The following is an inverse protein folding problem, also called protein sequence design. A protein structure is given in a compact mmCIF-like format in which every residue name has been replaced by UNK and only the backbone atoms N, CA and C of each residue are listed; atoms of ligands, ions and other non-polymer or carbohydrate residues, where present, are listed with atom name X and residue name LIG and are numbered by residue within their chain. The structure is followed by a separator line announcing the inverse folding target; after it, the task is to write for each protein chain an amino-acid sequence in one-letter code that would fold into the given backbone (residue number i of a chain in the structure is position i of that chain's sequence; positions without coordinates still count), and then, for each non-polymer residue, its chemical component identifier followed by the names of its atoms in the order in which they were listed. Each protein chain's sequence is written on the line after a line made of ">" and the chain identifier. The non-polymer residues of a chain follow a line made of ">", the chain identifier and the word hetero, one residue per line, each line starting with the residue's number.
data_IF_261734377703
#
_entry.id   IF_261734377703
#
_cell.length_a   1.000
_cell.length_b   1.000
_cell.length_c   1.000
_cell.angle_alpha   90.00
_cell.angle_beta   90.00
_cell.angle_gamma   90.00
#
_symmetry.space_group_name_H-M   'P 1'
#
loop_
_entity.id
_entity.type
_entity.pdbx_description
1 polymer ?
#
# COMPACT_ATOMS: atom_id res chain seq x y z
N UNK A 1 -17.25 -45.52 27.54
CA UNK A 1 -15.84 -45.80 26.89
C UNK A 1 -14.84 -44.87 27.16
N UNK A 2 -13.56 -45.45 27.55
CA UNK A 2 -12.84 -44.73 28.54
C UNK A 2 -12.03 -44.16 27.71
N UNK A 3 -11.36 -42.95 28.30
CA UNK A 3 -10.44 -41.94 27.41
C UNK A 3 -9.16 -42.92 26.56
N UNK A 4 -8.54 -43.69 26.82
CA UNK A 4 -7.73 -44.65 26.39
C UNK A 4 -7.79 -45.18 25.26
N UNK A 5 -9.22 -45.62 24.68
CA UNK A 5 -9.49 -46.63 23.56
C UNK A 5 -9.77 -45.01 22.34
N UNK A 6 -10.28 -43.82 22.72
CA UNK A 6 -10.22 -42.58 21.58
C UNK A 6 -8.72 -42.67 21.25
N UNK A 7 -7.88 -42.48 21.59
CA UNK A 7 -6.40 -42.38 20.99
C UNK A 7 -5.50 -43.58 19.99
N UNK A 8 -6.01 -44.85 20.45
CA UNK A 8 -5.94 -45.49 19.52
C UNK A 8 -6.58 -45.79 18.35
N UNK A 9 -7.57 -45.16 17.67
CA UNK A 9 -8.32 -45.53 16.57
C UNK A 9 -7.64 -44.65 15.39
N UNK A 10 -6.65 -43.61 15.63
CA UNK A 10 -6.28 -42.59 14.89
C UNK A 10 -4.68 -42.93 14.18
N UNK A 11 -4.44 -43.89 14.53
CA UNK A 11 -3.41 -44.17 13.23
C UNK A 11 -3.67 -44.68 12.00
N UNK A 12 -4.54 -44.22 11.41
CA UNK A 12 -4.69 -43.91 9.35
C UNK A 12 -3.61 -43.49 9.13
N UNK A 13 -2.48 -44.61 8.73
CA UNK A 13 -1.29 -44.00 7.95
C UNK A 13 -1.33 -43.64 6.64
N UNK A 14 -1.64 -42.59 6.38
CA UNK A 14 -1.42 -40.96 5.61
C UNK A 14 0.09 -41.07 5.02
N UNK A 15 -0.01 -41.99 3.68
CA UNK A 15 1.13 -41.50 2.74
C UNK A 15 1.23 -40.33 2.75
N UNK A 16 2.59 -40.00 3.42
CA UNK A 16 3.41 -38.47 2.50
C UNK A 16 4.03 -38.75 1.18
N UNK A 17 2.67 -38.19 0.74
CA UNK A 17 3.64 -37.55 -0.78
C UNK A 17 4.60 -36.53 -0.50
N UNK A 18 5.63 -36.65 -0.09
CA UNK A 18 6.46 -35.83 -0.40
C UNK A 18 6.55 -34.95 -1.62
N UNK A 19 5.93 -33.96 -1.00
CA UNK A 19 6.23 -32.64 -2.66
C UNK A 19 7.56 -32.53 -2.08
N UNK A 20 8.09 -32.95 -3.30
CA UNK A 20 9.95 -32.59 -4.15
C UNK A 20 9.65 -31.17 -4.23
N UNK A 21 9.78 -30.02 -3.34
CA UNK A 21 9.32 -28.47 -3.78
C UNK A 21 10.91 -28.65 -5.07
N UNK A 22 10.99 -28.92 -6.09
CA UNK A 22 11.83 -28.34 -6.76
C UNK A 22 12.77 -26.82 -6.21
N UNK A 23 14.10 -27.20 -6.52
CA UNK A 23 14.77 -25.94 -5.64
C UNK A 23 14.18 -24.65 -6.29
N UNK A 24 14.09 -23.74 -5.60
CA UNK A 24 13.90 -22.28 -6.39
C UNK A 24 15.11 -22.34 -7.18
N UNK A 25 15.10 -22.02 -8.39
CA UNK A 25 16.15 -21.42 -9.80
C UNK A 25 16.71 -20.04 -9.09
N UNK A 26 18.21 -20.37 -8.78
CA UNK A 26 19.14 -19.10 -8.26
C UNK A 26 18.47 -17.96 -9.05
N UNK A 27 17.54 -17.42 -8.18
CA UNK A 27 16.97 -16.01 -8.53
C UNK A 27 18.30 -14.92 -9.10
N UNK A 28 18.23 -15.06 -10.32
CA UNK A 28 19.22 -13.88 -10.99
C UNK A 28 19.26 -12.61 -10.24
N UNK A 29 20.08 -11.66 -9.80
CA UNK A 29 20.39 -10.36 -9.33
C UNK A 29 19.59 -9.80 -10.26
N UNK A 30 18.29 -9.23 -10.13
CA UNK A 30 17.40 -8.83 -10.59
C UNK A 30 18.56 -7.61 -11.03
N UNK A 31 18.17 -7.33 -12.33
CA UNK A 31 19.24 -5.91 -13.22
C UNK A 31 18.68 -4.93 -12.57
N UNK A 32 20.25 -4.14 -12.43
CA UNK A 32 19.89 -3.27 -11.59
C UNK A 32 18.96 -1.66 -12.22
N UNK A 33 18.17 -1.21 -11.44
CA UNK A 33 17.09 -0.51 -11.93
C UNK A 33 17.37 0.43 -13.09
N UNK A 34 17.20 0.54 -14.56
CA UNK A 34 17.61 1.40 -14.90
C UNK A 34 17.60 3.37 -14.20
N UNK A 35 18.75 3.28 -14.35
CA UNK A 35 18.86 4.83 -14.14
C UNK A 35 17.80 6.25 -14.87
N UNK A 36 17.08 6.08 -13.92
CA UNK A 36 15.81 7.20 -14.49
C UNK A 36 15.15 6.86 -15.71
N UNK A 37 14.49 5.55 -15.77
CA UNK A 37 12.87 5.21 -16.72
C UNK A 37 12.27 6.17 -16.21
N UNK A 38 11.52 7.14 -16.90
CA UNK A 38 10.42 7.86 -16.69
C UNK A 38 10.56 9.73 -16.71
N UNK A 39 9.33 10.09 -16.94
CA UNK A 39 9.98 11.49 -17.39
C UNK A 39 9.67 12.51 -15.95
N UNK A 40 10.96 13.38 -16.03
CA UNK A 40 11.28 14.21 -14.77
C UNK A 40 9.79 14.89 -14.63
N UNK A 41 8.84 14.68 -13.64
CA UNK A 41 7.83 16.13 -13.40
C UNK A 41 8.11 17.26 -12.44
N UNK A 42 9.34 17.44 -12.01
CA UNK A 42 9.92 18.24 -11.18
C UNK A 42 9.36 18.15 -9.62
N UNK A 43 9.59 16.96 -9.30
CA UNK A 43 8.52 16.07 -8.13
C UNK A 43 10.03 16.16 -7.09
N UNK A 44 9.93 16.83 -5.92
CA UNK A 44 10.76 16.59 -4.73
C UNK A 44 11.57 14.99 -4.48
N UNK A 45 12.63 14.70 -4.58
CA UNK A 45 13.30 13.61 -4.21
C UNK A 45 13.68 13.32 -2.89
N UNK A 46 13.43 14.28 -2.10
CA UNK A 46 13.15 14.13 -0.44
C UNK A 46 11.99 14.80 -0.16
N UNK A 47 11.62 14.35 0.65
CA UNK A 47 10.06 14.84 1.82
C UNK A 47 11.07 16.35 2.25
N UNK A 48 10.32 17.53 1.94
CA UNK A 48 10.45 18.28 2.98
C UNK A 48 10.03 18.16 4.29
N UNK A 49 10.39 19.33 5.32
CA UNK A 49 10.11 18.80 6.89
C UNK A 49 8.42 19.42 6.33
N UNK A 50 7.56 18.34 7.33
CA UNK A 50 6.07 18.72 7.08
C UNK A 50 5.39 17.49 7.32
N UNK A 51 4.38 17.94 7.22
CA UNK A 51 3.33 16.14 7.14
C UNK A 51 2.57 16.41 5.41
N UNK A 52 2.16 14.94 5.43
CA UNK A 52 1.87 14.72 3.94
C UNK A 52 0.45 13.46 4.31
N UNK A 53 -0.30 13.97 3.35
CA UNK A 53 -1.34 12.88 3.01
C UNK A 53 -0.94 11.96 2.24
N UNK A 54 -0.83 10.42 2.18
CA UNK A 54 -0.67 9.17 1.73
C UNK A 54 -1.71 9.00 0.70
N UNK A 55 -2.89 9.63 0.90
CA UNK A 55 -4.49 8.74 0.33
C UNK A 55 -5.20 9.97 0.27
N UNK A 56 -5.27 10.21 -1.35
CA UNK A 56 -6.18 11.19 -1.87
C UNK A 56 -6.62 10.78 -3.45
N UNK A 57 -8.16 10.72 -3.52
CA UNK A 57 -8.55 10.20 -4.40
C UNK A 57 -8.72 10.69 -5.39
N UNK A 58 -8.87 10.39 -6.67
CA UNK A 58 -10.09 11.12 -7.59
C UNK A 58 -11.09 10.13 -8.27
N UNK A 59 -12.15 10.89 -8.26
CA UNK A 59 -13.94 10.02 -8.41
C UNK A 59 -14.21 10.51 -9.64
N UNK A 60 -14.08 11.29 -9.87
CA UNK A 60 -14.80 12.54 -11.03
C UNK A 60 -14.15 12.68 -12.44
N UNK A 61 -14.81 12.86 -13.53
CA UNK A 61 -13.86 13.14 -14.67
C UNK A 61 -14.35 14.61 -14.82
N UNK A 62 -13.79 15.25 -13.31
CA UNK A 62 -13.96 16.64 -14.12
C UNK A 62 -12.69 17.45 -14.41
N UNK A 63 -12.49 18.74 -14.93
CA UNK A 63 -11.17 19.10 -14.82
C UNK A 63 -10.36 19.44 -14.01
N UNK A 64 -8.89 18.84 -13.93
CA UNK A 64 -7.93 19.23 -12.79
C UNK A 64 -8.00 20.70 -12.39
N UNK A 65 -8.00 20.83 -10.87
CA UNK A 65 -7.84 22.12 -10.19
C UNK A 65 -6.65 22.26 -9.60
N UNK A 66 -5.59 22.02 -9.66
CA UNK A 66 -4.39 21.59 -8.81
C UNK A 66 -3.95 22.91 -7.84
N UNK A 67 -4.06 24.26 -8.40
CA UNK A 67 -3.72 25.42 -7.53
C UNK A 67 -4.67 25.05 -6.17
N UNK A 68 -6.32 25.02 -5.94
CA UNK A 68 -7.45 25.14 -5.26
C UNK A 68 -6.51 23.60 -4.74
N UNK A 69 -6.45 22.23 -5.22
CA UNK A 69 -5.96 21.02 -4.40
C UNK A 69 -4.63 21.60 -3.48
N UNK A 70 -3.86 22.50 -4.22
CA UNK A 70 -2.45 22.36 -3.15
C UNK A 70 -3.09 23.55 -1.99
N UNK A 71 -3.46 24.56 -2.65
CA UNK A 71 -4.20 25.34 -1.02
C UNK A 71 -5.65 24.80 0.00
N UNK A 72 -6.05 23.56 -0.10
CA UNK A 72 -6.63 23.12 0.78
C UNK A 72 -5.81 22.19 1.49
N UNK A 73 -4.68 21.36 0.90
CA UNK A 73 -4.12 20.79 1.37
C UNK A 73 -3.29 21.22 2.65
N UNK A 74 -2.25 22.69 2.15
CA UNK A 74 -2.07 23.47 2.94
C UNK A 74 -2.78 24.34 4.07
N UNK A 75 -4.48 24.70 4.11
CA UNK A 75 -4.65 24.87 4.89
C UNK A 75 -5.30 23.82 5.81
N UNK A 76 -5.02 22.33 5.28
CA UNK A 76 -5.09 21.49 6.11
C UNK A 76 -3.83 21.45 7.08
N UNK A 77 -3.07 21.93 7.31
CA UNK A 77 -1.57 21.99 7.39
C UNK A 77 -0.52 20.88 7.15
N UNK A 78 -1.08 20.58 6.10
CA UNK A 78 -0.25 19.60 5.29
C UNK A 78 0.77 20.13 4.04
N UNK A 79 2.10 19.64 3.81
CA UNK A 79 3.05 20.07 2.53
C UNK A 79 2.50 19.33 1.18
N UNK A 80 2.23 17.96 1.13
CA UNK A 80 1.69 17.50 -0.14
C UNK A 80 1.17 15.93 0.55
N UNK A 81 1.43 15.19 -0.11
CA UNK A 81 0.59 13.93 -0.72
C UNK A 81 0.88 13.17 -1.69
N UNK A 82 -0.08 11.37 -1.78
CA UNK A 82 -0.14 11.19 -2.87
C UNK A 82 -1.42 11.16 -3.57
N UNK A 83 -1.65 11.22 -4.68
CA UNK A 83 -3.06 11.54 -5.15
C UNK A 83 -2.92 10.43 -6.27
N UNK A 84 -4.25 9.53 -5.92
CA UNK A 84 -4.76 8.14 -6.98
C UNK A 84 -5.19 8.17 -7.56
N UNK A 85 -5.12 8.27 -9.19
CA UNK A 85 -5.98 7.88 -10.40
C UNK A 85 -7.53 8.24 -9.99
N UNK A 86 -8.38 8.15 -11.02
CA UNK A 86 -9.34 7.49 -11.10
C UNK A 86 -9.44 5.98 -11.53
N UNK A 87 -10.42 5.27 -11.18
CA UNK A 87 -10.33 3.68 -11.72
C UNK A 87 -9.98 3.30 -12.92
N UNK A 88 -9.67 2.48 -13.72
CA UNK A 88 -9.38 2.24 -15.26
C UNK A 88 -10.71 1.53 -15.75
N UNK A 89 -11.46 0.87 -14.68
CA UNK A 89 -12.12 0.03 -15.88
C UNK A 89 -13.95 0.74 -15.15
N UNK A 90 -15.25 0.31 -15.73
CA UNK A 90 -16.50 0.50 -14.89
C UNK A 90 -16.35 -0.48 -13.96
N UNK A 91 -16.50 0.38 -12.54
CA UNK A 91 -16.09 -0.29 -11.24
C UNK A 91 -18.23 -0.40 -11.18
N UNK A 92 -18.49 -1.17 -10.78
CA UNK A 92 -19.94 -1.78 -10.11
C UNK A 92 -20.17 -0.49 -8.81
N UNK A 93 -19.28 -0.35 -8.44
CA UNK A 93 -19.12 0.11 -6.98
C UNK A 93 -19.62 1.15 -7.20
N UNK A 94 -18.71 2.51 -8.21
CA UNK A 94 -19.10 3.46 -8.30
C UNK A 94 -20.18 4.31 -9.30
N UNK A 95 -20.93 3.19 -9.96
CA UNK A 95 -22.17 3.28 -11.12
C UNK A 95 -21.53 4.19 -12.02
N UNK A 96 -19.92 4.43 -12.19
CA UNK A 96 -19.06 5.39 -13.11
C UNK A 96 -18.29 4.84 -14.30
N UNK A 97 -19.04 4.85 -15.09
CA UNK A 97 -17.95 4.52 -16.37
C UNK A 97 -17.23 5.48 -17.11
N UNK A 98 -16.65 5.35 -16.64
CA UNK A 98 -14.97 6.98 -17.43
C UNK A 98 -15.01 6.36 -19.00
N UNK A 99 -14.73 7.12 -19.58
CA UNK A 99 -14.74 7.02 -21.76
C UNK A 99 -12.66 7.74 -21.91
N UNK A 100 -12.55 7.83 -20.13
CA UNK A 100 -11.19 7.91 -20.73
C UNK A 100 -9.88 6.71 -21.07
N UNK A 101 -9.00 7.05 -21.84
CA UNK A 101 -8.27 5.83 -21.79
C UNK A 101 -7.20 5.74 -20.70
N UNK A 102 -6.54 4.56 -20.48
CA UNK A 102 -5.22 4.56 -19.78
C UNK A 102 -4.20 5.67 -19.21
N UNK A 103 -3.95 6.09 -20.49
CA UNK A 103 -3.19 6.98 -21.01
C UNK A 103 -3.89 8.88 -20.39
N UNK A 104 -5.28 9.04 -20.97
CA UNK A 104 -5.92 10.21 -20.39
C UNK A 104 -5.81 9.92 -18.60
N UNK A 105 -6.44 8.82 -17.74
CA UNK A 105 -6.08 9.20 -16.52
C UNK A 105 -5.08 9.07 -15.97
N UNK A 106 -3.83 8.64 -16.76
CA UNK A 106 -2.69 9.11 -15.95
C UNK A 106 -2.41 10.70 -16.43
N UNK A 107 -2.66 10.78 -17.28
CA UNK A 107 -2.10 12.56 -17.84
C UNK A 107 -3.56 13.46 -16.75
N UNK A 108 -3.84 12.73 -16.48
CA UNK A 108 -5.29 13.88 -15.19
C UNK A 108 -4.17 13.53 -13.95
N UNK A 109 -3.97 12.41 -13.48
CA UNK A 109 -3.52 12.74 -12.35
C UNK A 109 -2.02 13.18 -12.14
N UNK A 110 -1.61 13.31 -12.94
CA UNK A 110 0.13 13.88 -12.77
C UNK A 110 -0.71 15.51 -13.40
N UNK A 111 -1.50 16.12 -14.14
CA UNK A 111 -1.87 17.33 -13.80
C UNK A 111 -2.63 18.02 -12.84
N UNK A 112 -3.36 16.94 -12.15
CA UNK A 112 -4.08 17.59 -10.41
C UNK A 112 -2.59 18.00 -9.51
N UNK A 113 -1.52 16.93 -9.67
CA UNK A 113 -0.30 17.14 -9.10
C UNK A 113 0.49 18.02 -9.23
N UNK A 114 0.29 19.07 -10.96
CA UNK A 114 0.89 20.17 -11.26
C UNK A 114 1.85 21.08 -10.20
N UNK A 115 0.87 21.48 -9.73
CA UNK A 115 1.09 22.89 -8.84
C UNK A 115 2.02 22.63 -7.48
N UNK A 116 2.53 21.24 -6.94
CA UNK A 116 3.30 21.37 -6.10
C UNK A 116 3.97 20.22 -6.15
N UNK A 117 5.66 20.23 -6.05
CA UNK A 117 6.52 19.34 -5.87
C UNK A 117 6.67 18.28 -5.20
N UNK A 118 5.54 18.36 -4.25
CA UNK A 118 5.41 17.40 -3.00
C UNK A 118 4.06 16.69 -2.99
N UNK A 119 3.32 16.99 -4.20
CA UNK A 119 2.65 16.12 -4.63
C UNK A 119 2.46 14.85 -6.07
N UNK A 120 2.43 13.41 -5.30
CA UNK A 120 2.62 12.28 -6.24
C UNK A 120 1.93 11.93 -7.01
N UNK A 121 1.71 11.82 -8.23
CA UNK A 121 0.69 10.98 -9.33
C UNK A 121 0.61 9.51 -8.83
N UNK A 122 0.16 8.47 -8.52
CA UNK A 122 -0.36 7.81 -8.44
C UNK A 122 -1.27 6.52 -9.67
N UNK A 123 -1.09 6.08 -9.86
CA UNK A 123 -1.86 5.33 -11.08
C UNK A 123 -2.65 4.11 -10.28
N UNK A 124 -3.86 4.35 -10.43
CA UNK A 124 -4.75 2.97 -10.32
C UNK A 124 -5.39 2.26 -11.45
N UNK A 125 -4.31 1.06 -11.11
CA UNK A 125 -4.12 0.07 -12.22
C UNK A 125 -5.06 -1.16 -11.96
N UNK A 126 -5.72 -1.79 -12.97
CA UNK A 126 -6.21 -2.96 -12.95
C UNK A 126 -5.47 -4.47 -13.59
N UNK A 127 -4.65 -4.98 -12.28
CA UNK A 127 -3.61 -5.95 -12.61
C UNK A 127 -3.82 -7.10 -13.32
N UNK A 128 -5.32 -7.55 -13.74
CA UNK A 128 -5.84 -8.85 -14.01
C UNK A 128 -5.68 -8.44 -15.50
N UNK A 129 -5.67 -7.11 -16.22
CA UNK A 129 -5.64 -6.92 -17.67
C UNK A 129 -4.83 -7.23 -18.55
N UNK A 130 -4.94 -8.51 -19.42
CA UNK A 130 -4.26 -8.71 -19.97
C UNK A 130 -2.48 -7.88 -20.71
N UNK A 131 -2.94 -6.38 -20.78
CA UNK A 131 -2.33 -5.59 -21.09
C UNK A 131 -1.27 -4.79 -19.76
N UNK A 132 -1.96 -5.34 -18.52
CA UNK A 132 -1.14 -4.47 -17.37
C UNK A 132 0.34 -4.52 -16.98
N UNK A 133 1.15 -5.68 -17.88
CA UNK A 133 2.73 -5.11 -17.45
C UNK A 133 2.76 -3.88 -18.41
N UNK A 134 2.68 -3.54 -20.03
CA UNK A 134 2.85 -2.36 -21.00
C UNK A 134 1.58 -1.20 -20.08
N UNK A 135 1.15 -1.43 -19.44
CA UNK A 135 0.45 -0.16 -18.82
C UNK A 135 1.28 0.60 -17.42
N UNK A 136 1.93 -0.47 -16.88
CA UNK A 136 3.10 0.18 -15.56
C UNK A 136 4.01 0.51 -16.60
N UNK A 137 4.70 0.06 -17.84
CA UNK A 137 5.55 0.99 -18.75
C UNK A 137 5.36 2.26 -18.55
N UNK A 138 4.48 1.99 -19.86
CA UNK A 138 3.44 3.92 -19.81
C UNK A 138 3.40 4.64 -18.99
N UNK A 139 2.85 4.13 -18.25
CA UNK A 139 2.59 5.17 -16.69
C UNK A 139 4.29 5.45 -15.94
N UNK A 140 5.62 4.64 -16.12
CA UNK A 140 6.29 5.28 -15.34
C UNK A 140 6.83 5.67 -16.57
N UNK A 141 7.07 5.72 -18.09
CA UNK A 141 7.25 6.50 -18.55
C UNK A 141 6.85 8.44 -18.54
N UNK A 142 5.52 8.18 -18.35
CA UNK A 142 4.82 9.35 -18.47
C UNK A 142 4.99 10.33 -16.87
N UNK A 143 5.80 9.29 -16.03
CA UNK A 143 6.62 9.96 -14.82
C UNK A 143 5.61 9.87 -13.21
N UNK A 144 4.71 8.58 -13.52
CA UNK A 144 3.95 8.35 -12.29
C UNK A 144 5.08 7.55 -11.09
N UNK A 145 4.46 8.04 -10.07
CA UNK A 145 5.06 8.33 -8.58
C UNK A 145 5.10 6.61 -8.12
N UNK A 146 3.64 5.95 -8.43
CA UNK A 146 3.46 5.00 -7.44
C UNK A 146 2.13 3.97 -8.14
N UNK A 147 1.65 3.26 -7.44
CA UNK A 147 0.53 2.44 -7.78
C UNK A 147 -0.39 2.38 -7.04
N UNK A 148 -1.94 2.15 -7.40
CA UNK A 148 -2.73 2.11 -6.65
C UNK A 148 -3.71 0.40 -6.90
N UNK A 149 -3.98 -0.41 -6.20
CA UNK A 149 -4.91 -1.39 -6.61
C UNK A 149 -6.25 -1.37 -5.95
N UNK A 150 -7.17 -1.98 -6.28
CA UNK A 150 -8.40 -2.40 -5.43
C UNK A 150 -9.23 -3.46 -6.54
N UNK A 151 -8.68 -4.60 -6.14
CA UNK A 151 -9.53 -5.28 -7.13
C UNK A 151 -10.59 -6.38 -6.34
N UNK A 152 -11.91 -5.94 -6.69
CA UNK A 152 -12.97 -6.09 -6.04
C UNK A 152 -13.88 -7.62 -6.50
N UNK A 153 -12.88 -8.36 -8.07
CA UNK A 153 -13.35 -9.15 -8.60
C UNK A 153 -12.65 -10.72 -8.35
N UNK A 154 -11.61 -10.42 -7.41
CA UNK A 154 -10.54 -11.75 -7.48
C UNK A 154 -9.77 -11.24 -6.34
N UNK A 155 -8.79 -12.26 -5.85
CA UNK A 155 -7.70 -12.35 -5.45
C UNK A 155 -6.50 -11.22 -5.50
N UNK A 156 -6.09 -10.57 -5.19
CA UNK A 156 -4.64 -9.59 -5.43
C UNK A 156 -3.89 -10.01 -6.27
N UNK A 157 -3.67 -11.42 -6.10
CA UNK A 157 -2.06 -12.12 -6.31
C UNK A 157 -2.47 -12.97 -7.60
N UNK A 158 -3.80 -13.18 -7.96
CA UNK A 158 -3.93 -13.69 -9.00
C UNK A 158 -3.93 -13.76 -10.29
N UNK A 159 -3.62 -14.83 -11.46
CA UNK A 159 -3.44 -14.71 -12.51
C UNK A 159 -1.83 -14.38 -12.72
N UNK A 160 -2.05 -12.99 -13.77
CA UNK A 160 -1.15 -12.35 -14.13
C UNK A 160 -0.39 -11.10 -13.18
N UNK A 161 -1.03 -10.52 -12.03
CA UNK A 161 -1.32 -9.91 -11.40
C UNK A 161 0.35 -9.56 -10.53
N UNK A 162 1.19 -10.49 -10.47
CA UNK A 162 2.45 -10.96 -9.49
C UNK A 162 3.29 -10.40 -10.89
N UNK A 163 3.08 -10.92 -11.92
CA UNK A 163 4.32 -10.22 -13.06
C UNK A 163 3.61 -8.50 -13.02
N UNK A 164 2.76 -8.15 -13.20
CA UNK A 164 2.63 -6.35 -13.15
C UNK A 164 3.07 -6.06 -11.79
N UNK A 165 3.14 -6.27 -10.43
CA UNK A 165 4.04 -5.83 -9.40
C UNK A 165 5.36 -6.28 -9.66
N UNK A 166 5.86 -7.23 -10.17
CA UNK A 166 7.54 -7.54 -10.10
C UNK A 166 8.05 -6.44 -11.04
N UNK A 167 7.07 -5.93 -11.85
CA UNK A 167 7.20 -4.99 -13.12
C UNK A 167 7.36 -3.88 -12.46
N UNK A 168 6.67 -3.39 -11.61
CA UNK A 168 6.47 -1.96 -10.27
C UNK A 168 7.92 -2.33 -9.83
N UNK A 169 7.73 -3.03 -9.28
CA UNK A 169 8.96 -3.27 -8.01
C UNK A 169 10.65 -3.12 -8.98
N UNK A 170 10.64 -3.79 -10.25
CA UNK A 170 11.66 -3.06 -11.08
C UNK A 170 12.14 -1.87 -11.13
N UNK A 171 10.79 -1.07 -11.78
CA UNK A 171 10.82 0.22 -11.59
C UNK A 171 11.01 1.31 -10.14
N UNK A 172 11.25 0.00 -8.73
CA UNK A 172 11.36 0.95 -7.63
C UNK A 172 10.08 1.90 -7.18
N UNK A 173 9.27 1.37 -8.19
CA UNK A 173 7.46 1.97 -7.99
C UNK A 173 6.70 1.86 -6.70
N UNK A 174 6.75 2.07 -5.90
CA UNK A 174 5.47 1.69 -4.59
C UNK A 174 4.00 1.56 -5.13
N UNK A 175 3.46 0.61 -4.79
CA UNK A 175 2.16 0.20 -4.64
C UNK A 175 1.12 0.38 -3.33
N UNK A 176 0.32 1.15 -3.04
CA UNK A 176 -0.80 0.66 -1.66
C UNK A 176 -1.89 0.21 -2.76
N UNK A 177 -2.30 -0.76 -1.81
CA UNK A 177 -3.54 -1.72 -2.01
C UNK A 177 -4.68 -1.39 -0.96
N UNK A 178 -5.87 -1.44 -1.36
CA UNK A 178 -7.34 -1.46 -0.22
C UNK A 178 -6.89 -2.66 0.02
N UNK A 179 -7.01 -2.53 1.46
CA UNK A 179 -7.43 -3.70 2.24
C UNK A 179 -8.46 -3.33 3.36
N UNK A 180 -9.00 -4.19 4.28
CA UNK A 180 -10.32 -4.31 4.89
C UNK A 180 -11.51 -4.40 4.12
N UNK A 181 -12.64 -4.14 4.98
CA UNK A 181 -14.30 -4.24 3.94
C UNK A 181 -13.94 -2.84 3.09
N UNK A 182 -14.66 -3.46 1.70
CA UNK A 182 -14.68 -2.19 1.08
C UNK A 182 -16.25 -2.51 0.94
N UNK A 183 -16.90 -1.02 0.90
CA UNK A 183 -18.17 -0.59 0.99
C UNK A 183 -18.78 -0.16 -0.66
N UNK A 184 -18.31 -1.37 -1.34
CA UNK A 184 -19.13 -1.25 -2.89
C UNK A 184 -20.36 -1.62 -2.82
N UNK A 185 -21.10 -2.28 -2.14
CA UNK A 185 -22.26 -3.33 -2.41
C UNK A 185 -22.39 -4.73 -3.24
N UNK A 186 -20.79 -4.72 -2.95
CA UNK A 186 -20.77 -6.14 -3.29
C UNK A 186 -20.14 -7.48 -2.41
N UNK A 187 -20.33 -8.59 -3.02
CA UNK A 187 -19.49 -9.70 -1.46
C UNK A 187 -18.10 -9.95 -2.04
N UNK A 188 -17.14 -8.11 -2.04
CA UNK A 188 -15.94 -8.71 -2.47
C UNK A 188 -14.77 -8.18 -1.54
N UNK A 189 -15.31 -8.32 -0.05
CA UNK A 189 -13.96 -7.88 0.68
C UNK A 189 -13.37 -9.28 1.54
N UNK A 190 -13.81 -10.61 0.99
CA UNK A 190 -12.91 -11.68 1.05
C UNK A 190 -11.92 -11.53 0.54
N UNK A 191 -11.80 -10.51 -0.43
CA UNK A 191 -10.57 -10.48 -1.39
C UNK A 191 -9.18 -9.31 -0.35
N UNK A 192 -10.19 -8.55 0.55
CA UNK A 192 -9.49 -7.49 0.41
C UNK A 192 -8.62 -8.16 2.17
N UNK A 193 -8.72 -9.34 2.78
CA UNK A 193 -8.20 -9.35 4.08
C UNK A 193 -6.71 -9.90 4.17
N UNK A 194 -5.74 -9.68 4.70
CA UNK A 194 -4.38 -9.30 5.05
C UNK A 194 -3.70 -10.55 4.03
N UNK A 195 -4.33 -11.89 4.71
CA UNK A 195 -4.18 -12.76 4.65
C UNK A 195 -3.78 -13.50 2.85
N UNK A 196 -4.85 -12.35 2.16
CA UNK A 196 -4.70 -12.57 1.00
C UNK A 196 -3.26 -12.07 -0.05
N UNK A 197 -2.67 -10.87 0.85
CA UNK A 197 -1.27 -10.08 0.20
C UNK A 197 -0.34 -11.06 0.43
N UNK A 198 -0.48 -12.23 1.15
CA UNK A 198 0.95 -13.00 1.44
C UNK A 198 1.53 -13.79 0.15
N UNK A 199 1.19 -13.99 -0.78
CA UNK A 199 1.64 -14.23 -1.66
C UNK A 199 2.48 -13.21 -2.81
N UNK A 200 2.76 -11.90 -2.30
CA UNK A 200 3.43 -11.09 -2.56
C UNK A 200 5.02 -11.56 -2.05
N UNK A 201 4.91 -11.95 -1.56
CA UNK A 201 6.43 -13.14 -1.21
C UNK A 201 7.13 -12.97 -2.34
N UNK A 202 6.16 -13.49 -3.30
CA UNK A 202 6.85 -14.07 -4.71
C UNK A 202 7.01 -12.97 -5.71
N UNK A 203 6.78 -11.03 -4.95
CA UNK A 203 7.09 -10.23 -5.58
C UNK A 203 8.61 -9.50 -4.86
N UNK A 204 9.67 -9.55 -5.12
CA UNK A 204 10.95 -9.47 -4.89
C UNK A 204 10.99 -7.86 -4.43
N UNK A 205 11.64 -7.42 -3.86
CA UNK A 205 12.11 -5.57 -3.81
C UNK A 205 10.89 -4.87 -4.27
N UNK A 206 9.62 -5.16 -4.18
CA UNK A 206 7.84 -4.66 -4.20
C UNK A 206 8.02 -3.72 -2.76
N UNK A 207 7.56 -2.40 -2.61
CA UNK A 207 7.02 -1.82 -1.55
C UNK A 207 5.69 -1.41 -1.73
N UNK A 208 5.09 -2.46 -0.55
CA UNK A 208 3.66 -1.61 -0.68
C UNK A 208 3.04 -1.37 0.30
N UNK A 209 2.02 -0.84 0.56
CA UNK A 209 1.29 -0.66 1.90
C UNK A 209 -0.31 -1.22 1.66
N UNK A 210 -0.64 -1.53 2.85
CA UNK A 210 -2.17 -1.81 2.91
C UNK A 210 -2.81 -1.22 3.73
N UNK A 211 -3.85 -0.41 2.70
CA UNK A 211 -4.58 0.57 3.72
C UNK A 211 -5.73 0.59 4.50
N UNK A 212 -6.02 1.25 5.43
CA UNK A 212 -7.03 1.61 6.47
C UNK A 212 -6.78 0.83 7.59
N UNK A 213 -5.49 0.16 7.89
CA UNK A 213 -4.93 -0.83 8.84
C UNK A 213 -5.51 -2.29 8.33
N UNK A 214 -6.11 -2.12 7.14
CA UNK A 214 -6.37 -3.86 6.71
C UNK A 214 -8.38 -3.54 7.85
N UNK A 215 -8.51 -2.97 8.45
CA UNK A 215 -10.17 -2.50 9.08
C UNK A 215 -10.75 -3.79 8.61
N UNK A 216 -11.92 -4.52 9.35
CA UNK A 216 -11.53 -4.53 10.62
C UNK A 216 -10.53 -5.76 11.50
N UNK A 217 -9.95 -6.00 10.13
CA UNK A 217 -8.84 -7.36 10.83
C UNK A 217 -7.12 -6.86 10.60
N UNK A 218 -7.24 -5.92 11.15
CA UNK A 218 -5.89 -5.07 12.11
C UNK A 218 -5.01 -6.12 12.72
N UNK A 219 -5.63 -6.88 13.28
CA UNK A 219 -4.95 -8.08 13.84
C UNK A 219 -4.12 -8.84 12.58
N UNK A 220 -4.78 -9.54 11.39
CA UNK A 220 -4.45 -10.28 10.82
C UNK A 220 -3.54 -9.15 9.74
N UNK A 221 -4.25 -7.54 9.58
CA UNK A 221 -2.37 -7.20 9.19
C UNK A 221 -1.01 -6.94 10.02
N UNK A 222 -1.36 -7.16 11.32
CA UNK A 222 0.16 -7.32 12.11
C UNK A 222 0.96 -8.32 12.28
N UNK A 223 -0.22 -9.84 11.98
CA UNK A 223 0.26 -10.74 11.72
C UNK A 223 1.19 -10.64 10.40
N UNK A 224 0.42 -10.62 9.30
CA UNK A 224 0.92 -10.22 8.27
C UNK A 224 2.53 -9.25 7.78
N UNK A 225 2.42 -8.11 8.25
CA UNK A 225 3.57 -7.37 8.92
C UNK A 225 4.72 -8.16 9.57
N UNK A 226 4.22 -8.83 10.93
CA UNK A 226 5.62 -9.96 11.15
C UNK A 226 5.47 -10.88 10.06
N UNK A 227 5.09 -11.15 9.25
CA UNK A 227 5.36 -12.30 8.38
C UNK A 227 6.56 -11.86 7.40
N UNK A 228 6.37 -10.77 6.62
CA UNK A 228 6.99 -10.40 5.51
C UNK A 228 8.21 -9.59 5.95
N UNK A 229 8.23 -9.57 7.57
CA UNK A 229 9.75 -8.98 7.58
C UNK A 229 10.28 -10.15 7.99
N UNK A 230 10.21 -10.94 9.18
CA UNK A 230 10.40 -12.35 9.06
C UNK A 230 10.81 -13.23 8.05
N UNK A 231 9.93 -13.22 6.69
CA UNK A 231 10.66 -13.97 5.58
C UNK A 231 11.83 -13.75 5.19
N UNK A 232 12.64 -12.25 5.21
CA UNK A 232 13.71 -12.05 5.02
C UNK A 232 14.52 -12.78 5.71
N UNK A 233 14.24 -12.31 6.99
CA UNK A 233 15.84 -13.49 7.93
C UNK A 233 15.45 -15.74 8.00
N UNK A 234 13.89 -15.71 7.66
CA UNK A 234 14.30 -16.76 6.97
C UNK A 234 14.38 -18.00 5.77
N UNK A 235 14.44 -17.33 5.34
CA UNK A 235 14.91 -17.18 3.31
C UNK A 235 16.75 -16.89 3.15
N UNK A 236 17.47 -16.50 4.19
CA UNK A 236 18.81 -16.49 4.53
C UNK A 236 19.28 -17.60 4.36
N UNK A 237 20.21 -17.68 3.27
CA UNK A 237 21.12 -19.03 3.31
C UNK A 237 22.10 -19.23 4.68
N UNK A 238 21.87 -20.33 5.19
CA UNK A 238 23.28 -20.72 6.33
C UNK A 238 24.72 -19.68 5.79
N UNK A 239 24.88 -19.00 7.25
CA UNK A 239 26.50 -18.50 6.60
C UNK A 239 26.33 -17.16 5.43
N UNK A 240 25.22 -16.53 4.86
CA UNK A 240 25.18 -15.33 3.74
C UNK A 240 25.20 -13.91 4.94
N UNK A 241 26.39 -13.31 4.45
CA UNK A 241 26.94 -12.11 5.11
C UNK A 241 25.23 -11.04 4.94
N UNK A 242 24.81 -10.98 3.99
CA UNK A 242 24.02 -10.14 3.78
C UNK A 242 22.56 -10.04 4.64
N UNK A 243 22.50 -9.16 4.77
CA UNK A 243 21.04 -8.83 5.75
C UNK A 243 19.87 -9.72 5.91
N UNK A 244 19.09 -9.35 4.54
CA UNK A 244 17.87 -10.53 3.71
C UNK A 244 18.10 -10.64 2.84
N UNK A 245 17.51 -11.58 1.72
CA UNK A 245 16.90 -11.93 0.63
C UNK A 245 16.00 -10.73 0.28
N UNK A 246 15.95 -10.43 -0.86
CA UNK A 246 15.23 -9.92 -1.75
C UNK A 246 13.73 -10.21 -1.48
N UNK A 247 12.91 -9.56 -0.19
CA UNK A 247 11.68 -9.74 -0.06
C UNK A 247 11.01 -8.49 -0.02
N UNK A 248 9.09 -8.22 -0.38
CA UNK A 248 8.67 -7.06 -0.73
C UNK A 248 8.71 -6.32 0.94
N UNK A 249 8.96 -5.22 0.93
CA UNK A 249 8.97 -4.26 1.87
C UNK A 249 7.30 -4.08 1.88
N UNK A 250 6.40 -4.45 3.44
CA UNK A 250 5.05 -3.99 3.85
C UNK A 250 5.34 -2.74 4.52
N UNK A 251 4.64 -1.86 4.61
CA UNK A 251 3.93 -0.55 4.99
C UNK A 251 2.32 -1.22 5.36
N UNK A 252 1.61 0.40 5.96
CA UNK A 252 1.12 0.44 6.65
C UNK A 252 0.37 1.63 6.55
N UNK A 253 -1.06 1.78 5.35
CA UNK A 253 -1.53 3.49 5.60
C UNK A 253 -2.93 3.04 6.93
N UNK A 254 -2.58 4.18 7.41
CA UNK A 254 -3.77 4.71 8.28
C UNK A 254 -4.57 5.50 8.11
N UNK A 255 -4.73 5.35 6.99
CA UNK A 255 -6.39 6.00 6.42
C UNK A 255 -7.48 5.61 6.98
N UNK A 256 -8.53 6.76 7.62
CA UNK A 256 -9.12 6.22 8.52
C UNK A 256 -10.31 5.18 7.94
N UNK A 257 -10.74 4.19 8.25
CA UNK A 257 -11.81 3.47 7.99
C UNK A 257 -12.70 3.68 8.64
N UNK A 258 -14.55 3.74 8.36
CA UNK A 258 -15.38 4.24 8.36
C UNK A 258 -15.86 5.40 9.87
N UNK A 259 -14.84 4.99 10.89
CA UNK A 259 -15.37 5.73 12.05
C UNK A 259 -13.87 6.20 13.07
N UNK A 260 -13.55 7.26 13.77
CA UNK A 260 -12.65 7.03 14.24
C UNK A 260 -12.69 6.83 15.59
N UNK A 261 -13.61 6.07 16.35
CA UNK A 261 -13.22 5.13 17.69
C UNK A 261 -12.54 3.92 16.97
N UNK A 262 -12.50 3.27 16.08
CA UNK A 262 -11.84 1.92 15.71
C UNK A 262 -10.51 2.66 15.75
N UNK A 263 -10.04 3.99 15.11
CA UNK A 263 -8.60 4.00 15.03
C UNK A 263 -8.28 4.51 16.10
N UNK A 264 -8.32 4.36 17.11
CA UNK A 264 -7.55 4.71 18.23
C UNK A 264 -7.40 2.98 18.57
N UNK A 265 -7.88 1.95 18.69
CA UNK A 265 -7.56 1.25 18.95
C UNK A 265 -6.82 0.25 18.39
N UNK A 266 -7.09 0.76 16.96
CA UNK A 266 -5.75 0.19 15.93
C UNK A 266 -4.60 0.69 16.40
N UNK A 267 -4.32 2.23 16.25
CA UNK A 267 -3.53 2.53 16.52
C UNK A 267 -2.45 2.31 17.53
N UNK A 268 -3.13 2.33 18.75
CA UNK A 268 -2.79 1.79 20.14
C UNK A 268 -1.83 0.29 20.19
N UNK A 269 -2.89 -0.52 19.21
CA UNK A 269 -2.60 -1.82 19.06
C UNK A 269 -0.88 -2.03 18.38
N UNK A 270 -0.92 -1.34 17.47
CA UNK A 270 -0.09 -0.93 16.46
C UNK A 270 1.23 -0.60 17.46
N UNK A 271 1.25 0.58 18.03
CA UNK A 271 2.64 1.00 19.23
C UNK A 271 2.40 0.17 20.37
N UNK A 272 1.73 -0.58 20.75
CA UNK A 272 2.19 -1.24 21.83
C UNK A 272 2.64 -2.58 21.88
N UNK A 273 2.73 -3.39 20.71
CA UNK A 273 2.79 -4.52 20.03
C UNK A 273 3.98 -4.57 20.43
N UNK A 274 4.89 -6.08 20.15
CA UNK A 274 6.50 -6.07 19.85
C UNK A 274 7.22 -5.60 18.91
N UNK A 275 6.21 -5.33 17.94
CA UNK A 275 6.54 -4.51 16.42
C UNK A 275 6.39 -3.23 16.75
N UNK A 276 6.52 -2.09 17.76
CA UNK A 276 6.63 -1.34 17.85
C UNK A 276 7.62 -0.09 17.01
N UNK A 277 9.14 -0.94 17.52
CA UNK A 277 10.09 -0.16 16.38
C UNK A 277 10.16 -0.32 14.81
N UNK A 278 9.75 -1.59 14.59
CA UNK A 278 10.01 -1.88 13.00
C UNK A 278 8.50 -0.93 12.53
N UNK A 279 7.31 -0.97 13.34
CA UNK A 279 6.09 -0.16 12.66
C UNK A 279 6.41 1.08 12.71
N UNK A 280 6.94 1.45 13.77
CA UNK A 280 6.82 3.20 13.62
C UNK A 280 7.46 3.89 12.25
N UNK A 281 8.38 2.86 11.78
CA UNK A 281 9.31 3.18 10.59
C UNK A 281 8.03 3.16 8.69
N UNK A 282 7.18 2.34 9.41
CA UNK A 282 6.13 1.97 8.15
C UNK A 282 4.84 2.18 7.98
N UNK A 283 4.39 2.84 9.24
CA UNK A 283 2.97 3.37 9.30
C UNK A 283 2.60 5.07 8.50
N UNK A 284 1.85 5.53 7.96
CA UNK A 284 1.70 6.56 7.20
C UNK A 284 0.25 7.23 7.06
N UNK A 285 -0.04 8.25 7.19
CA UNK A 285 -0.82 8.91 7.64
C UNK A 285 -1.51 9.06 6.18
N UNK A 286 -2.88 8.76 6.16
CA UNK A 286 -3.93 9.35 5.40
C UNK A 286 -5.14 10.05 5.56
N UNK A 287 -5.76 10.33 4.62
CA UNK A 287 -7.53 10.80 4.86
C UNK A 287 -8.19 10.00 3.78
N UNK A 288 -8.06 9.66 3.31
CA UNK A 288 -8.77 9.11 1.79
C UNK A 288 -9.90 10.06 1.32
N UNK A 289 -9.55 11.84 1.41
CA UNK A 289 -9.68 12.69 1.05
C UNK A 289 -10.38 12.68 -0.93
N UNK A 290 -11.39 12.94 -1.61
CA UNK A 290 -11.31 13.38 -2.83
C UNK A 290 -10.42 14.75 -2.81
N UNK A 291 -10.04 14.91 -4.60
CA UNK A 291 -9.72 16.07 -4.68
C UNK A 291 -10.58 17.13 -5.15
N UNK A 292 -11.63 17.10 -5.60
CA UNK A 292 -13.03 17.68 -5.72
C UNK A 292 -12.85 18.61 -4.70
N UNK A 293 -13.26 17.55 -3.36
CA UNK A 293 -13.91 18.36 -2.06
C UNK A 293 -13.18 18.12 -0.81
N UNK A 294 -11.28 18.07 -1.17
CA UNK A 294 -10.38 18.39 0.08
C UNK A 294 -10.81 19.00 1.00
N UNK A 295 -10.93 18.11 2.25
CA UNK A 295 -11.87 18.43 3.74
C UNK A 295 -10.84 19.09 4.48
N UNK A 296 -10.13 20.30 4.48
CA UNK A 296 -9.39 20.79 5.74
C UNK A 296 -9.65 20.38 6.64
N UNK A 297 -10.75 20.82 7.19
CA UNK A 297 -11.67 20.60 8.54
C UNK A 297 -11.24 19.05 9.14
N UNK A 298 -12.12 18.26 8.01
CA UNK A 298 -11.69 16.95 8.05
C UNK A 298 -10.69 16.04 8.47
N UNK A 299 -9.29 16.56 7.87
CA UNK A 299 -8.01 16.53 7.82
C UNK A 299 -7.43 16.73 8.95
N UNK A 300 -7.90 18.26 9.84
CA UNK A 300 -7.81 18.76 11.31
C UNK A 300 -8.18 17.75 12.10
N UNK A 301 -9.38 17.35 12.17
CA UNK A 301 -10.00 16.14 12.93
C UNK A 301 -9.28 15.37 13.01
N UNK A 302 -8.66 14.65 12.05
CA UNK A 302 -7.61 12.97 12.47
C UNK A 302 -6.24 13.35 12.91
N UNK A 303 -5.74 14.63 12.64
CA UNK A 303 -4.32 15.17 12.86
C UNK A 303 -4.58 15.48 14.15
N UNK A 304 -5.35 16.29 14.55
CA UNK A 304 -5.64 16.35 15.85
C UNK A 304 -6.08 15.63 17.11
N UNK A 305 -6.77 14.10 16.27
CA UNK A 305 -6.92 12.84 17.24
C UNK A 305 -5.40 12.00 17.46
N UNK A 306 -4.90 12.00 16.38
CA UNK A 306 -3.22 11.09 16.40
C UNK A 306 -2.60 11.88 17.03
N UNK A 307 -2.20 13.52 16.77
CA UNK A 307 -1.66 14.07 17.64
C UNK A 307 -2.00 13.92 19.29
N UNK A 308 -2.92 13.71 19.75
CA UNK A 308 -3.75 13.55 20.99
C UNK A 308 -3.18 12.12 21.68
N UNK A 309 -3.53 11.22 20.61
CA UNK A 309 -3.43 9.71 21.26
C UNK A 309 -1.36 9.29 21.13
N UNK A 310 -0.78 10.18 20.30
CA UNK A 310 0.55 10.03 20.20
C UNK A 310 1.25 11.03 21.89
N UNK A 311 0.51 11.97 22.34
CA UNK A 311 0.59 12.21 23.29
C UNK A 311 0.44 11.33 24.66
N UNK A 312 -0.89 10.67 24.29
CA UNK A 312 -1.08 10.00 25.11
C UNK A 312 -0.14 8.34 25.53
N UNK A 313 0.63 8.29 24.38
CA UNK A 313 1.00 7.21 24.22
C UNK A 313 2.61 7.46 24.23
N UNK A 314 2.83 8.82 24.43
CA UNK A 314 4.68 9.16 24.87
C UNK A 314 5.47 8.80 23.74
N UNK A 315 4.92 8.96 22.42
CA UNK A 315 5.77 8.83 21.14
C UNK A 315 6.65 10.08 21.11
N UNK A 316 8.23 9.48 20.62
CA UNK A 316 8.80 10.00 20.46
C UNK A 316 8.87 11.15 19.31
N UNK A 317 9.49 12.17 19.04
CA UNK A 317 9.16 13.32 18.05
C UNK A 317 9.88 12.49 16.37
N UNK A 318 11.03 11.23 16.73
CA UNK A 318 11.10 10.54 15.56
C UNK A 318 9.76 10.01 15.11
N UNK A 319 9.37 9.23 16.47
CA UNK A 319 8.15 8.15 15.93
C UNK A 319 7.28 9.06 14.89
N UNK A 320 6.68 10.05 15.57
CA UNK A 320 5.95 11.26 14.90
C UNK A 320 6.46 11.82 13.74
N UNK A 321 7.37 12.26 13.28
CA UNK A 321 8.01 12.34 12.34
C UNK A 321 7.95 11.14 10.76
N UNK A 322 8.34 10.20 11.81
CA UNK A 322 8.65 9.00 11.06
C UNK A 322 6.67 9.03 10.19
N UNK A 323 5.52 8.81 10.74
CA UNK A 323 4.36 8.75 10.63
C UNK A 323 3.76 9.98 9.90
N UNK A 324 4.10 10.90 9.89
CA UNK A 324 3.45 12.02 9.32
C UNK A 324 4.26 12.27 7.37
N UNK A 325 5.49 11.69 7.90
CA UNK A 325 6.97 12.04 6.46
C UNK A 325 7.76 10.65 6.59
N UNK A 326 8.54 10.28 7.31
CA UNK A 326 9.71 9.66 6.86
C UNK A 326 9.33 8.44 6.57
N UNK A 327 8.12 8.01 6.76
CA UNK A 327 7.62 6.63 6.49
C UNK A 327 7.43 6.64 4.97
N UNK A 328 6.64 7.63 4.59
CA UNK A 328 6.21 8.23 2.61
C UNK A 328 7.47 8.09 2.43
N UNK A 329 8.32 9.37 2.93
CA UNK A 329 10.10 8.97 2.32
C UNK A 329 10.32 7.50 1.52
N UNK A 330 10.60 7.34 2.64
CA UNK A 330 11.07 5.74 2.54
C UNK A 330 10.20 4.49 1.62
N UNK A 331 8.67 4.84 1.32
CA UNK A 331 8.04 4.17 0.46
C UNK A 331 8.42 4.99 -0.87
N UNK A 332 8.65 6.12 -1.05
CA UNK A 332 8.44 6.45 -2.09
C UNK A 332 10.04 6.35 -2.93
N UNK A 333 10.98 6.51 -2.13
CA UNK A 333 12.84 6.39 -2.94
C UNK A 333 13.91 5.84 -2.32
N UNK A 334 13.49 4.84 -1.40
CA UNK A 334 14.27 3.93 -1.18
C UNK A 334 14.09 2.59 -1.24
#
# INVERSE_FOLDING_TARGET
>A
MDRRDFLKSSMCVGSMMAATFAPAAKSAKPPAAPASVGKDLGKAKALPPGRYDEHIHIYEDTPPKPDLLAARIAEAGLVGGCVYSREQAPSPRLALTTRMTPEQIVDQVIEWCSASPTLYPFYWIDPSRPDAVELVDMAVEKGISGFKVIRSNGYPCDGIALDCYRRMAHYGRPLTFHSGILYDGMPSSEFFRPVAFEPLLRAPHLKFALAHISWPWCDECMALFGKMRDAGWRLREPGAKSTYPDVPTMYIDTTPGPKAIWRRDALLKLYTTQFRKPIADRLMFGTDNSVHNYSAEHTRKFLNFDDALFREMELTEREIDSYYRAALEKFLFA
#
